data_IF_399735294782
#
_entry.id   IF_399735294782
#
_cell.length_a   1.000
_cell.length_b   1.000
_cell.length_c   1.000
_cell.angle_alpha   90.00
_cell.angle_beta   90.00
_cell.angle_gamma   90.00
#
_symmetry.space_group_name_H-M   'P 1'
#
loop_
_entity.id
_entity.type
_entity.pdbx_description
1 polymer ?
#
# COMPACT_ATOMS: atom_id res chain seq x y z
N UNK A 1 -52.01 2.53 -10.44
CA UNK A 1 -51.37 2.95 -11.98
C UNK A 1 -49.41 2.56 -12.06
N UNK A 2 -49.24 1.07 -12.52
CA UNK A 2 -48.11 0.38 -12.38
C UNK A 2 -47.27 0.95 -13.48
N UNK A 3 -46.41 1.81 -13.44
CA UNK A 3 -45.53 2.46 -14.75
C UNK A 3 -44.60 0.64 -15.14
N UNK A 4 -44.91 0.14 -15.82
CA UNK A 4 -44.22 -0.84 -16.59
C UNK A 4 -43.42 -0.06 -17.42
N UNK A 5 -41.64 0.45 -16.91
CA UNK A 5 -40.82 0.74 -17.09
C UNK A 5 -40.02 -0.51 -17.85
N UNK A 6 -40.10 0.16 -19.20
CA UNK A 6 -39.14 -0.76 -20.04
C UNK A 6 -37.99 -1.11 -19.71
N UNK A 7 -37.30 -2.52 -19.57
CA UNK A 7 -35.66 -2.44 -19.53
C UNK A 7 -35.20 -1.65 -20.31
N UNK A 8 -35.71 -2.01 -21.53
CA UNK A 8 -34.35 -1.84 -22.63
C UNK A 8 -34.37 0.20 -22.70
N UNK A 9 -34.99 0.67 -22.06
CA UNK A 9 -35.36 2.13 -21.83
C UNK A 9 -34.13 2.89 -20.87
N UNK A 10 -34.08 1.67 -19.39
CA UNK A 10 -33.28 1.88 -18.51
C UNK A 10 -31.78 1.59 -19.01
N UNK A 11 -31.88 0.40 -20.14
CA UNK A 11 -30.30 0.43 -20.29
C UNK A 11 -29.59 1.55 -21.22
N UNK A 12 -30.75 1.82 -22.27
CA UNK A 12 -30.49 3.05 -22.83
C UNK A 12 -30.01 4.34 -21.96
N UNK A 13 -30.82 4.46 -20.99
CA UNK A 13 -30.59 5.69 -20.00
C UNK A 13 -29.26 5.58 -19.49
N UNK A 14 -28.76 4.51 -18.77
CA UNK A 14 -27.68 4.41 -18.22
C UNK A 14 -26.72 3.99 -19.21
N UNK A 15 -26.34 4.18 -20.52
CA UNK A 15 -25.61 4.50 -21.68
C UNK A 15 -25.30 5.53 -22.18
N UNK A 16 -26.33 6.37 -21.72
CA UNK A 16 -26.48 7.84 -22.51
C UNK A 16 -25.90 9.00 -21.50
N UNK A 17 -26.63 8.54 -19.73
CA UNK A 17 -26.02 9.46 -18.49
C UNK A 17 -24.63 9.28 -17.71
N UNK A 18 -24.24 8.08 -17.94
CA UNK A 18 -23.03 7.02 -17.45
C UNK A 18 -21.63 8.10 -17.55
N UNK A 19 -20.90 8.43 -16.76
CA UNK A 19 -19.22 8.80 -17.09
C UNK A 19 -18.42 8.08 -16.94
N UNK A 20 -19.13 7.07 -16.52
CA UNK A 20 -18.04 5.54 -16.76
C UNK A 20 -17.99 5.39 -18.61
N UNK A 21 -16.83 5.07 -18.39
CA UNK A 21 -16.91 3.88 -20.12
C UNK A 21 -16.95 2.73 -20.24
N UNK A 22 -18.53 2.76 -20.19
CA UNK A 22 -19.17 1.34 -20.60
C UNK A 22 -19.78 0.57 -22.33
N UNK A 23 -19.20 -0.78 -22.40
CA UNK A 23 -19.77 -1.37 -23.63
C UNK A 23 -19.38 -2.91 -23.51
N UNK A 24 -20.11 -3.12 -24.26
CA UNK A 24 -20.93 -4.59 -24.43
C UNK A 24 -20.09 -5.23 -26.04
N UNK A 25 -19.61 -6.58 -25.91
CA UNK A 25 -19.26 -6.81 -27.13
C UNK A 25 -19.90 -7.98 -27.52
N UNK A 26 -19.67 -8.34 -28.94
CA UNK A 26 -20.25 -9.78 -28.74
C UNK A 26 -19.11 -10.77 -28.94
N UNK A 27 -19.37 -11.95 -29.08
CA UNK A 27 -18.29 -13.25 -29.38
C UNK A 27 -16.80 -12.84 -30.41
N UNK A 28 -16.97 -12.21 -31.22
CA UNK A 28 -16.59 -11.96 -32.25
C UNK A 28 -15.48 -10.30 -31.76
N UNK A 29 -15.87 -9.55 -30.61
CA UNK A 29 -15.23 -8.83 -30.32
C UNK A 29 -16.03 -7.32 -31.03
N UNK A 30 -16.56 -7.59 -31.94
CA UNK A 30 -17.66 -6.18 -31.49
C UNK A 30 -18.21 -5.82 -31.23
N UNK A 31 -18.38 -4.11 -31.18
CA UNK A 31 -19.82 -3.51 -30.37
C UNK A 31 -20.90 -3.90 -30.67
N UNK A 32 -21.64 -4.21 -29.29
CA UNK A 32 -22.99 -4.02 -29.79
C UNK A 32 -23.82 -2.53 -29.15
N UNK A 33 -23.47 -2.34 -28.03
CA UNK A 33 -24.12 -1.07 -27.25
C UNK A 33 -22.57 -0.63 -26.74
N UNK A 34 -22.72 0.85 -26.51
CA UNK A 34 -21.86 1.54 -25.68
C UNK A 34 -22.29 2.62 -24.78
N UNK A 35 -21.21 3.22 -24.10
CA UNK A 35 -22.14 4.33 -23.48
C UNK A 35 -21.35 5.57 -24.20
N UNK A 36 -22.36 6.56 -24.38
CA UNK A 36 -21.81 8.09 -25.13
C UNK A 36 -20.97 8.35 -24.41
N UNK A 37 -20.36 8.30 -22.89
CA UNK A 37 -19.38 9.05 -22.53
C UNK A 37 -17.35 8.26 -23.24
N UNK A 38 -18.01 7.12 -23.46
CA UNK A 38 -16.84 5.95 -24.52
C UNK A 38 -16.71 6.29 -26.06
N UNK A 39 -18.00 6.22 -26.55
CA UNK A 39 -18.18 6.57 -28.07
C UNK A 39 -17.33 8.20 -28.03
N UNK A 40 -17.69 9.22 -27.11
CA UNK A 40 -17.47 10.56 -27.18
C UNK A 40 -15.50 10.42 -26.95
N UNK A 41 -15.16 9.79 -25.89
CA UNK A 41 -13.68 9.54 -25.74
C UNK A 41 -12.67 9.28 -27.13
N UNK A 42 -13.50 8.29 -27.72
CA UNK A 42 -13.00 7.48 -28.82
C UNK A 42 -13.31 8.43 -30.15
N UNK A 43 -13.55 9.68 -30.22
CA UNK A 43 -14.22 10.85 -30.77
C UNK A 43 -15.23 10.47 -32.26
N UNK A 44 -15.97 9.30 -31.36
CA UNK A 44 -16.87 8.93 -32.05
C UNK A 44 -18.48 8.70 -31.81
N UNK A 45 -19.54 8.66 -32.34
CA UNK A 45 -21.18 8.42 -31.89
C UNK A 45 -20.67 6.82 -31.39
N UNK A 46 -22.09 6.57 -30.33
CA UNK A 46 -22.55 5.18 -29.93
C UNK A 46 -23.00 4.21 -31.16
N UNK A 47 -23.56 5.25 -32.37
CA UNK A 47 -24.01 4.09 -33.08
C UNK A 47 -22.80 3.98 -34.32
N UNK A 48 -21.99 4.86 -34.56
CA UNK A 48 -21.32 4.71 -35.63
C UNK A 48 -20.29 3.44 -35.15
N UNK A 49 -20.20 3.08 -33.45
CA UNK A 49 -19.18 2.17 -33.06
C UNK A 49 -19.87 0.79 -32.94
N UNK A 50 -21.30 0.87 -33.28
CA UNK A 50 -22.33 -0.61 -33.56
C UNK A 50 -21.53 -1.28 -34.42
N UNK A 51 -21.60 -3.31 -34.29
CA UNK A 51 -20.46 -3.72 -35.27
C UNK A 51 -19.05 -3.44 -35.36
N UNK A 52 -18.54 -2.35 -35.29
CA UNK A 52 -17.06 -2.35 -35.31
C UNK A 52 -16.37 -2.97 -34.70
N UNK A 53 -14.78 -2.68 -34.42
CA UNK A 53 -13.90 -3.16 -33.36
C UNK A 53 -13.21 -2.41 -32.82
N UNK A 54 -12.15 -2.40 -31.67
CA UNK A 54 -11.43 -1.91 -30.95
C UNK A 54 -10.23 -1.05 -32.16
N UNK A 55 -10.27 -1.87 -33.38
CA UNK A 55 -8.92 -1.59 -34.40
C UNK A 55 -9.56 -0.43 -35.35
N UNK A 56 -10.74 0.05 -35.15
CA UNK A 56 -11.38 1.00 -35.53
C UNK A 56 -11.54 2.19 -35.35
N UNK A 57 -10.74 2.28 -34.13
CA UNK A 57 -10.90 3.51 -33.17
C UNK A 57 -9.42 3.96 -32.14
N UNK A 58 -8.50 2.30 -32.21
CA UNK A 58 -7.21 3.33 -32.02
C UNK A 58 -5.98 2.26 -32.29
N UNK A 59 -5.16 2.52 -31.83
CA UNK A 59 -3.71 1.68 -32.71
C UNK A 59 -3.85 0.02 -32.32
N UNK A 60 -3.45 0.17 -33.12
CA UNK A 60 -3.04 -1.60 -33.25
C UNK A 60 -2.69 -2.44 -32.18
N UNK A 61 -1.82 -1.44 -31.69
CA UNK A 61 -0.92 -2.38 -30.40
C UNK A 61 -1.65 -2.48 -29.04
N UNK A 62 -2.81 -1.16 -29.09
CA UNK A 62 -3.78 -1.16 -28.37
C UNK A 62 -4.74 -1.82 -28.24
N UNK A 63 -5.72 -1.86 -29.52
CA UNK A 63 -6.82 -2.86 -30.01
C UNK A 63 -6.38 -4.38 -29.75
N UNK A 64 -5.06 -4.86 -30.37
CA UNK A 64 -4.80 -6.31 -29.85
C UNK A 64 -4.92 -6.60 -28.48
N UNK A 65 -4.17 -6.12 -28.27
CA UNK A 65 -3.66 -5.76 -26.49
C UNK A 65 -5.43 -6.41 -25.63
N UNK A 66 -6.17 -5.25 -26.25
CA UNK A 66 -7.61 -5.85 -25.88
C UNK A 66 -8.42 -6.35 -26.68
N UNK A 67 -8.51 -6.74 -27.31
CA UNK A 67 -9.10 -8.16 -28.37
C UNK A 67 -8.30 -9.51 -27.48
N UNK A 68 -6.79 -9.59 -27.40
CA UNK A 68 -6.79 -10.75 -26.85
C UNK A 68 -7.25 -10.56 -25.36
N UNK A 69 -7.23 -9.94 -24.86
CA UNK A 69 -7.68 -10.06 -23.01
C UNK A 69 -9.37 -10.03 -23.26
N UNK A 70 -9.89 -9.79 -23.74
CA UNK A 70 -11.55 -10.09 -24.51
C UNK A 70 -11.62 -11.27 -24.77
N UNK A 71 -11.11 -11.74 -25.74
CA UNK A 71 -11.10 -13.41 -26.07
C UNK A 71 -10.74 -14.21 -24.72
N UNK A 72 -9.79 -14.02 -24.31
CA UNK A 72 -9.48 -14.72 -22.98
C UNK A 72 -10.94 -14.89 -21.68
N UNK A 73 -11.45 -13.85 -21.92
CA UNK A 73 -12.43 -13.84 -20.70
C UNK A 73 -13.85 -14.66 -21.65
N UNK A 74 -14.01 -14.60 -22.60
CA UNK A 74 -15.21 -15.55 -24.02
C UNK A 74 -14.69 -16.49 -23.48
N UNK A 75 -13.23 -16.85 -23.47
CA UNK A 75 -12.99 -18.44 -23.46
C UNK A 75 -12.74 -18.95 -22.65
N UNK A 76 -12.50 -18.16 -21.25
CA UNK A 76 -12.27 -19.17 -19.60
C UNK A 76 -13.64 -18.74 -19.14
N UNK A 77 -14.63 -17.76 -19.50
CA UNK A 77 -15.51 -17.15 -18.68
C UNK A 77 -14.94 -16.67 -17.19
N UNK A 78 -13.56 -16.66 -17.11
CA UNK A 78 -13.24 -15.91 -16.14
C UNK A 78 -13.08 -14.45 -15.95
N UNK A 79 -13.98 -13.87 -15.38
CA UNK A 79 -13.79 -11.91 -15.18
C UNK A 79 -12.26 -11.50 -15.25
N UNK A 80 -12.18 -10.21 -15.60
CA UNK A 80 -11.11 -9.54 -15.46
C UNK A 80 -11.84 -8.18 -14.59
N UNK A 81 -11.60 -8.47 -13.60
CA UNK A 81 -12.10 -7.18 -11.96
C UNK A 81 -11.10 -6.00 -12.07
N UNK A 82 -11.41 -5.00 -11.89
CA UNK A 82 -10.42 -3.95 -11.58
C UNK A 82 -8.74 -3.82 -12.02
N UNK A 83 -8.63 -4.10 -12.98
CA UNK A 83 -7.10 -3.80 -13.67
C UNK A 83 -7.13 -2.68 -13.98
N UNK A 84 -5.98 -2.14 -12.94
CA UNK A 84 -5.43 -0.82 -13.19
C UNK A 84 -4.41 -0.42 -14.44
N UNK A 85 -4.89 0.35 -15.29
CA UNK A 85 -3.93 0.62 -16.68
C UNK A 85 -4.20 2.37 -16.81
N UNK A 86 -2.64 2.37 -17.25
CA UNK A 86 -2.69 3.22 -17.99
C UNK A 86 -2.61 3.25 -19.57
N UNK A 87 -4.01 4.36 -19.99
CA UNK A 87 -3.87 4.21 -21.78
C UNK A 87 -3.51 5.70 -21.86
N UNK A 88 -3.12 6.34 -23.06
CA UNK A 88 -2.79 7.28 -23.94
C UNK A 88 -4.19 7.65 -24.51
N UNK A 89 -5.36 8.48 -24.02
CA UNK A 89 -6.22 9.32 -24.56
C UNK A 89 -6.08 9.48 -26.31
N UNK A 90 -7.21 9.23 -27.14
CA UNK A 90 -6.87 9.94 -28.13
C UNK A 90 -6.92 11.46 -27.98
N UNK A 91 -7.29 12.07 -27.17
CA UNK A 91 -6.74 13.69 -27.00
C UNK A 91 -5.54 14.04 -26.62
N UNK A 92 -4.69 12.58 -26.63
CA UNK A 92 -2.90 12.83 -25.73
C UNK A 92 -2.44 13.41 -24.62
N UNK A 93 -3.62 13.27 -23.48
CA UNK A 93 -3.31 13.26 -22.42
C UNK A 93 -3.11 11.33 -21.57
N UNK A 94 -2.29 11.14 -20.54
CA UNK A 94 -2.46 10.00 -20.52
C UNK A 94 -3.48 9.87 -19.32
N UNK A 95 -4.21 8.45 -19.40
CA UNK A 95 -5.31 8.36 -18.48
C UNK A 95 -5.19 7.04 -17.40
N UNK A 96 -5.69 7.24 -16.40
CA UNK A 96 -5.16 5.96 -15.05
C UNK A 96 -7.03 5.41 -15.28
N UNK A 97 -6.95 4.16 -15.47
CA UNK A 97 -8.49 3.65 -15.87
C UNK A 97 -8.61 2.42 -14.67
N UNK A 98 -9.42 2.24 -13.97
CA UNK A 98 -9.71 0.98 -13.40
C UNK A 98 -10.59 0.15 -14.60
N UNK A 99 -9.95 -1.14 -15.02
CA UNK A 99 -11.19 -1.73 -15.76
C UNK A 99 -11.78 -3.03 -15.03
N UNK A 100 -12.82 -3.10 -15.90
CA UNK A 100 -13.70 -4.14 -15.43
C UNK A 100 -14.32 -5.00 -16.31
N UNK A 101 -13.92 -6.22 -17.17
CA UNK A 101 -14.47 -7.05 -17.89
C UNK A 101 -15.18 -8.45 -17.59
N UNK A 102 -16.36 -8.49 -17.74
CA UNK A 102 -17.30 -9.76 -17.31
C UNK A 102 -17.82 -10.72 -18.28
N UNK A 103 -18.12 -12.06 -18.33
CA UNK A 103 -18.52 -12.52 -19.50
C UNK A 103 -20.23 -12.04 -19.17
N UNK A 104 -20.74 -12.08 -20.87
CA UNK A 104 -21.91 -11.43 -21.19
C UNK A 104 -22.42 -12.79 -21.66
N UNK A 105 -23.60 -13.34 -20.64
CA UNK A 105 -24.07 -14.46 -21.18
C UNK A 105 -25.67 -14.65 -21.39
N UNK A 106 -26.12 -15.59 -21.94
CA UNK A 106 -27.71 -15.31 -22.05
C UNK A 106 -28.27 -16.29 -21.28
N UNK A 107 -30.05 -16.06 -21.53
CA UNK A 107 -30.41 -16.74 -20.39
C UNK A 107 -30.47 -18.23 -20.32
N UNK A 108 -29.43 -18.61 -21.42
CA UNK A 108 -29.33 -20.71 -21.26
C UNK A 108 -28.03 -20.64 -20.44
N UNK A 109 -27.21 -19.14 -20.19
CA UNK A 109 -26.13 -19.36 -19.78
C UNK A 109 -24.86 -19.51 -20.45
N UNK A 110 -25.06 -19.28 -21.62
CA UNK A 110 -23.68 -19.56 -22.62
C UNK A 110 -23.35 -18.05 -22.81
N UNK A 111 -22.03 -17.70 -22.94
CA UNK A 111 -21.61 -16.89 -23.53
C UNK A 111 -21.52 -16.35 -24.77
N UNK A 112 -22.12 -14.80 -24.40
CA UNK A 112 -22.73 -14.51 -26.03
C UNK A 112 -21.43 -13.54 -26.27
N UNK A 113 -20.72 -13.32 -25.38
CA UNK A 113 -19.47 -11.47 -25.68
C UNK A 113 -19.12 -11.29 -24.60
N UNK A 114 -18.94 -10.04 -24.07
CA UNK A 114 -18.62 -9.15 -22.76
C UNK A 114 -19.33 -8.15 -22.38
N UNK A 115 -19.66 -7.79 -20.82
CA UNK A 115 -19.80 -6.09 -20.66
C UNK A 115 -18.01 -5.77 -19.93
N UNK A 116 -17.72 -4.79 -20.86
CA UNK A 116 -16.75 -3.92 -20.56
C UNK A 116 -16.74 -2.50 -19.66
N UNK A 117 -16.51 -2.62 -18.32
CA UNK A 117 -16.64 -1.25 -17.67
C UNK A 117 -15.16 -0.56 -17.61
N UNK A 118 -14.98 0.87 -17.63
CA UNK A 118 -13.49 1.50 -17.61
C UNK A 118 -14.22 2.70 -16.92
N UNK A 119 -13.54 2.75 -15.80
CA UNK A 119 -13.25 3.97 -14.77
C UNK A 119 -12.25 4.89 -14.63
N UNK A 120 -12.41 6.06 -15.11
CA UNK A 120 -10.82 7.14 -14.61
C UNK A 120 -11.18 7.68 -13.83
N UNK A 121 -9.86 7.33 -13.21
CA UNK A 121 -9.28 7.54 -11.71
C UNK A 121 -8.39 8.41 -11.25
N UNK A 122 -7.70 9.48 -12.57
CA UNK A 122 -7.47 10.77 -12.90
C UNK A 122 -7.41 11.87 -11.68
N UNK A 123 -8.39 12.00 -11.50
CA UNK A 123 -8.94 13.37 -10.71
C UNK A 123 -8.30 12.90 -9.55
N UNK A 124 -8.78 11.68 -8.89
CA UNK A 124 -8.67 11.44 -7.30
C UNK A 124 -7.38 10.82 -7.14
N UNK A 125 -6.80 10.29 -7.99
CA UNK A 125 -5.15 9.86 -7.66
C UNK A 125 -4.18 10.66 -8.02
N UNK A 126 -4.52 11.91 -8.70
CA UNK A 126 -3.99 13.37 -9.23
C UNK A 126 -4.00 13.94 -7.77
N UNK A 127 -5.39 14.39 -7.64
CA UNK A 127 -5.72 15.44 -5.94
C UNK A 127 -5.03 14.38 -4.86
N UNK A 128 -4.87 13.04 -4.66
CA UNK A 128 -4.15 12.57 -3.82
C UNK A 128 -2.51 12.57 -3.62
N UNK A 129 -2.42 12.53 -5.13
CA UNK A 129 -0.37 12.93 -5.32
C UNK A 129 -0.47 14.09 -5.27
N UNK A 130 -1.01 15.11 -5.52
CA UNK A 130 -1.03 16.47 -5.16
C UNK A 130 -0.49 16.78 -3.72
N UNK A 131 -1.87 16.38 -3.23
CA UNK A 131 -1.89 16.88 -1.50
C UNK A 131 -0.40 15.88 -0.84
N UNK A 132 0.09 14.93 -1.50
CA UNK A 132 0.87 14.43 -0.70
C UNK A 132 2.88 14.89 -1.07
N UNK A 133 2.36 15.54 -2.38
CA UNK A 133 3.76 16.01 -3.19
C UNK A 133 3.77 17.13 -1.91
N UNK A 134 2.48 17.92 -1.73
CA UNK A 134 2.43 19.15 -0.84
C UNK A 134 3.35 18.86 0.02
N UNK A 135 3.01 17.92 0.74
CA UNK A 135 2.90 16.87 2.19
C UNK A 135 4.61 16.92 2.37
N UNK A 136 5.33 16.49 1.17
CA UNK A 136 6.20 16.06 1.50
C UNK A 136 7.22 16.83 1.40
N UNK A 137 6.69 18.04 0.35
CA UNK A 137 7.50 19.44 0.26
C UNK A 137 7.98 20.06 1.65
N UNK A 138 6.60 20.42 2.32
CA UNK A 138 6.11 21.06 3.40
C UNK A 138 7.14 20.44 4.73
N UNK A 139 6.85 18.78 4.65
CA UNK A 139 7.71 17.84 5.44
C UNK A 139 9.19 18.18 5.76
N UNK A 140 9.34 18.00 4.17
CA UNK A 140 11.40 18.00 4.30
C UNK A 140 11.73 19.79 4.45
N UNK A 141 10.89 20.84 4.52
CA UNK A 141 11.14 22.21 4.73
C UNK A 141 11.14 22.14 6.02
N UNK A 142 10.46 21.85 6.96
CA UNK A 142 9.80 21.72 8.68
C UNK A 142 11.08 20.92 9.27
N UNK A 143 11.49 19.92 8.77
CA UNK A 143 12.74 19.26 9.81
C UNK A 143 13.95 20.05 9.92
N UNK A 144 14.64 20.80 8.73
CA UNK A 144 15.57 21.50 8.84
C UNK A 144 15.50 22.50 10.66
N UNK A 145 14.24 23.30 10.68
CA UNK A 145 14.35 24.36 11.37
C UNK A 145 14.04 23.36 13.41
N UNK A 146 13.37 21.46 12.91
CA UNK A 146 13.16 21.21 14.14
C UNK A 146 14.38 20.90 14.75
N UNK A 147 15.44 20.12 13.82
CA UNK A 147 16.66 19.42 13.99
C UNK A 147 17.24 20.74 15.20
N UNK A 148 17.32 21.62 14.43
CA UNK A 148 17.97 23.02 15.13
C UNK A 148 17.72 23.23 15.95
N UNK A 149 16.12 23.31 16.55
CA UNK A 149 15.27 23.64 17.85
C UNK A 149 15.89 22.77 18.70
N UNK A 150 15.52 21.58 18.58
CA UNK A 150 16.13 20.06 19.76
C UNK A 150 17.73 20.29 19.71
N UNK A 151 18.54 20.34 18.69
CA UNK A 151 19.31 20.82 18.84
C UNK A 151 20.06 21.69 20.30
N UNK A 152 19.68 23.04 20.12
CA UNK A 152 19.22 24.09 21.04
C UNK A 152 19.26 23.93 22.35
N UNK A 153 17.66 22.86 22.17
CA UNK A 153 17.63 22.30 23.49
C UNK A 153 18.29 20.96 24.80
N UNK A 154 18.86 20.29 23.29
CA UNK A 154 20.34 19.63 23.99
C UNK A 154 21.18 20.35 24.48
N UNK A 155 21.19 21.21 24.21
CA UNK A 155 22.82 21.99 24.42
C UNK A 155 22.29 22.55 25.50
N UNK A 156 21.32 23.52 25.77
CA UNK A 156 20.42 23.81 27.14
C UNK A 156 20.44 23.24 28.27
N UNK A 157 20.33 21.87 28.14
CA UNK A 157 19.91 20.67 29.11
C UNK A 157 21.35 19.78 29.56
N UNK A 158 22.09 20.34 28.61
CA UNK A 158 23.39 19.74 29.15
C UNK A 158 24.81 20.71 29.65
N UNK A 159 23.60 22.01 29.83
CA UNK A 159 24.30 23.21 30.28
C UNK A 159 25.37 24.04 29.71
N UNK A 160 25.56 23.59 28.36
CA UNK A 160 26.77 24.36 27.57
C UNK A 160 26.84 26.12 27.20
N UNK A 161 25.43 26.20 27.99
CA UNK A 161 25.17 28.23 27.52
C UNK A 161 25.49 28.25 29.52
N UNK A 162 25.60 27.36 30.47
CA UNK A 162 25.70 27.92 32.01
C UNK A 162 24.91 26.70 32.83
N UNK A 163 24.50 27.06 33.90
CA UNK A 163 23.35 26.22 34.57
C UNK A 163 22.27 26.73 34.39
N UNK A 164 21.05 25.74 34.64
CA UNK A 164 20.08 26.19 34.30
C UNK A 164 19.41 25.56 35.63
N UNK A 165 18.20 26.27 36.57
CA UNK A 165 17.38 25.79 37.28
C UNK A 165 16.69 24.63 37.27
N UNK A 166 16.71 23.73 38.07
CA UNK A 166 15.66 22.93 37.85
C UNK A 166 14.31 22.61 37.02
N UNK A 167 13.47 23.60 37.16
CA UNK A 167 12.16 23.69 37.42
C UNK A 167 12.44 24.21 35.37
N UNK A 168 13.24 25.26 35.14
CA UNK A 168 13.87 25.21 33.57
C UNK A 168 14.27 23.82 32.89
N UNK A 169 14.80 23.06 33.47
CA UNK A 169 15.22 21.69 33.21
C UNK A 169 13.95 20.72 32.62
N UNK A 170 13.27 20.85 33.76
CA UNK A 170 12.02 19.72 33.47
C UNK A 170 11.12 20.43 31.91
N UNK A 171 11.07 21.48 31.86
CA UNK A 171 10.48 22.36 30.94
C UNK A 171 10.71 22.28 29.62
N UNK A 172 12.57 22.16 29.51
CA UNK A 172 13.11 21.99 28.51
C UNK A 172 13.12 20.29 27.96
N UNK A 173 12.83 19.62 28.78
CA UNK A 173 12.59 17.83 28.86
C UNK A 173 11.74 17.47 28.22
N UNK A 174 10.28 18.44 28.80
CA UNK A 174 9.09 18.28 28.25
C UNK A 174 8.84 18.77 26.68
N UNK A 175 9.36 20.42 26.40
CA UNK A 175 9.26 20.63 25.13
C UNK A 175 10.45 19.30 23.76
N UNK A 176 11.30 18.94 24.48
CA UNK A 176 12.08 17.91 23.65
C UNK A 176 11.00 16.95 23.49
N UNK A 177 10.52 16.44 24.62
CA UNK A 177 9.83 15.02 24.20
C UNK A 177 8.61 15.67 23.10
N UNK A 178 8.43 16.68 23.04
CA UNK A 178 7.03 17.25 22.15
C UNK A 178 7.37 17.22 20.84
N UNK A 179 9.02 18.00 20.53
CA UNK A 179 9.88 18.36 19.56
C UNK A 179 9.93 16.26 18.69
N UNK A 180 10.52 15.64 19.95
CA UNK A 180 10.45 13.84 18.90
C UNK A 180 8.94 13.52 18.83
N UNK A 181 7.75 13.83 19.11
CA UNK A 181 6.64 13.38 18.94
C UNK A 181 6.27 13.90 17.48
N UNK A 182 6.69 15.55 17.49
CA UNK A 182 6.25 16.05 16.07
C UNK A 182 7.29 15.45 14.91
N UNK A 183 8.45 15.22 15.21
CA UNK A 183 10.01 14.53 14.31
C UNK A 183 9.22 13.06 14.05
N UNK A 184 8.71 12.51 14.62
CA UNK A 184 8.24 11.37 14.32
C UNK A 184 6.97 11.26 13.39
N UNK A 185 6.30 11.98 13.81
CA UNK A 185 4.97 11.99 12.98
C UNK A 185 5.24 13.04 11.49
N UNK A 186 6.01 13.74 11.67
CA UNK A 186 7.22 14.28 10.13
C UNK A 186 7.70 13.14 9.41
N UNK A 187 8.48 12.60 10.03
CA UNK A 187 9.02 11.33 9.32
C UNK A 187 8.00 9.77 8.78
N UNK A 188 6.71 10.26 9.47
CA UNK A 188 5.76 9.90 9.65
C UNK A 188 5.17 9.69 7.86
N UNK A 189 4.54 10.89 8.00
CA UNK A 189 4.15 11.77 6.82
C UNK A 189 4.73 11.50 5.43
N UNK A 190 6.27 11.37 5.37
CA UNK A 190 7.15 11.64 4.60
C UNK A 190 7.10 10.39 4.05
N UNK A 191 7.44 9.18 4.67
CA UNK A 191 6.80 8.02 4.20
C UNK A 191 5.46 7.51 3.67
N UNK A 192 4.92 7.84 4.07
CA UNK A 192 3.53 8.28 3.16
C UNK A 192 3.58 8.58 1.63
N UNK A 193 4.20 9.63 1.86
CA UNK A 193 4.05 10.55 0.92
C UNK A 193 4.99 10.22 -0.44
N UNK A 194 6.34 9.57 -0.14
CA UNK A 194 7.55 9.05 -0.62
C UNK A 194 7.12 7.42 -1.36
N UNK A 195 6.47 6.92 -0.52
CA UNK A 195 5.51 5.28 -0.63
C UNK A 195 4.76 5.58 -1.63
N UNK A 196 3.90 6.65 -1.85
CA UNK A 196 2.49 6.63 -2.91
C UNK A 196 2.68 7.03 -4.70
N UNK A 197 4.41 7.67 -4.46
CA UNK A 197 5.03 7.99 -5.94
C UNK A 197 5.56 6.69 -6.41
N UNK A 198 5.87 5.65 -5.77
CA UNK A 198 7.15 4.52 -5.98
C UNK A 198 6.14 3.69 -6.20
N UNK A 199 6.07 3.01 -7.43
CA UNK A 199 5.30 1.67 -7.93
C UNK A 199 5.61 0.60 -7.75
N UNK A 200 6.98 0.57 -7.67
CA UNK A 200 8.05 -0.36 -8.01
C UNK A 200 9.09 -0.26 -6.65
N UNK A 201 9.53 -0.95 -6.11
CA UNK A 201 10.77 -0.42 -5.43
C UNK A 201 12.08 -0.74 -5.92
N UNK A 202 13.00 0.30 -5.61
CA UNK A 202 14.55 0.23 -6.17
C UNK A 202 14.92 -1.04 -5.43
N UNK A 203 15.51 -2.36 -6.03
CA UNK A 203 15.65 -3.12 -4.56
C UNK A 203 17.15 -3.66 -4.98
N UNK A 204 18.02 -3.83 -4.13
CA UNK A 204 19.45 -3.84 -3.86
C UNK A 204 19.64 -5.59 -3.25
N UNK A 205 20.60 -6.07 -3.41
CA UNK A 205 21.12 -7.40 -2.43
C UNK A 205 21.29 -6.87 -0.95
N UNK A 206 21.02 -7.36 -0.01
CA UNK A 206 21.07 -6.99 1.32
C UNK A 206 21.20 -7.71 1.96
N UNK A 207 22.37 -8.07 3.08
CA UNK A 207 21.68 -8.88 3.86
C UNK A 207 21.05 -8.25 5.45
N UNK A 208 20.02 -9.06 5.49
CA UNK A 208 18.92 -8.67 6.27
C UNK A 208 19.48 -8.96 7.70
N UNK A 209 20.49 -9.46 8.38
CA UNK A 209 21.01 -9.23 9.68
C UNK A 209 21.81 -7.93 9.95
N UNK A 210 22.91 -8.13 8.96
CA UNK A 210 23.94 -6.76 9.35
C UNK A 210 23.60 -5.48 8.57
N UNK A 211 22.57 -5.58 7.23
CA UNK A 211 22.13 -4.52 6.86
C UNK A 211 21.24 -3.63 7.83
N UNK A 212 20.08 -4.42 8.25
CA UNK A 212 18.86 -3.79 8.78
C UNK A 212 18.56 -4.57 10.26
N UNK A 213 18.57 -5.97 10.97
CA UNK A 213 18.30 -6.06 12.05
C UNK A 213 18.93 -5.64 13.28
N UNK A 214 20.42 -5.80 12.77
CA UNK A 214 21.36 -5.41 14.39
C UNK A 214 21.50 -4.08 14.34
N UNK A 215 21.66 -3.03 13.66
CA UNK A 215 21.46 -1.72 13.48
C UNK A 215 20.46 -1.31 13.86
N UNK A 216 19.30 -1.64 13.81
CA UNK A 216 17.72 -0.98 14.63
C UNK A 216 18.16 -2.04 16.21
N UNK A 217 18.63 -3.32 16.55
CA UNK A 217 18.47 -3.42 17.90
C UNK A 217 19.67 -2.49 18.80
N UNK A 218 20.88 -2.14 17.99
CA UNK A 218 21.71 -1.19 18.58
C UNK A 218 20.88 0.14 18.76
N UNK A 219 19.73 0.56 17.65
CA UNK A 219 19.18 1.97 17.98
C UNK A 219 18.29 2.05 19.57
N UNK A 220 17.69 0.26 19.77
CA UNK A 220 16.88 0.15 21.04
C UNK A 220 17.65 0.03 22.47
N UNK A 221 18.88 -0.50 22.35
CA UNK A 221 19.70 -1.62 23.12
C UNK A 221 19.60 -0.61 24.13
N UNK A 222 19.20 1.03 24.94
CA UNK A 222 18.98 1.19 26.19
C UNK A 222 17.51 0.49 26.15
N UNK A 223 16.30 0.99 25.89
CA UNK A 223 14.81 0.08 25.94
C UNK A 223 15.02 -1.24 26.21
N UNK A 224 15.65 -2.16 25.19
CA UNK A 224 15.64 -3.13 25.60
C UNK A 224 16.21 -3.98 26.77
N UNK A 225 17.56 -3.21 27.63
CA UNK A 225 17.76 -3.55 28.71
C UNK A 225 16.84 -2.84 29.72
N UNK A 226 16.17 -1.72 29.29
CA UNK A 226 15.55 -0.97 30.75
C UNK A 226 14.61 -1.99 30.95
N UNK A 227 13.60 -2.70 29.98
CA UNK A 227 12.54 -3.29 29.90
C UNK A 227 13.14 -4.85 30.14
N UNK A 228 14.51 -5.50 30.45
CA UNK A 228 14.68 -6.78 30.31
C UNK A 228 14.18 -7.52 29.30
N UNK A 229 14.33 -6.87 28.23
CA UNK A 229 14.07 -8.43 26.72
C UNK A 229 15.20 -9.02 26.65
N UNK A 230 14.76 -9.95 26.56
CA UNK A 230 16.01 -11.21 25.87
C UNK A 230 15.60 -11.56 24.04
N UNK A 231 16.78 -11.04 23.57
CA UNK A 231 16.91 -11.36 21.88
C UNK A 231 17.08 -12.74 21.63
N UNK A 232 16.06 -13.58 21.55
CA UNK A 232 16.84 -14.72 21.32
C UNK A 232 16.29 -15.19 19.63
N UNK A 233 17.98 -15.56 19.39
CA UNK A 233 17.99 -15.96 17.95
C UNK A 233 17.85 -17.41 17.54
N UNK A 234 17.05 -18.14 18.57
CA UNK A 234 17.03 -19.19 18.43
C UNK A 234 15.32 -19.73 17.70
N UNK A 235 14.16 -18.58 18.39
CA UNK A 235 13.29 -19.48 18.48
C UNK A 235 12.48 -18.47 16.50
N UNK A 236 13.42 -18.16 15.65
CA UNK A 236 13.02 -18.16 14.12
C UNK A 236 13.66 -18.48 13.28
N UNK A 237 15.26 -19.44 13.35
CA UNK A 237 15.35 -19.88 12.11
C UNK A 237 16.75 -18.80 11.76
N UNK A 238 16.65 -17.48 12.20
CA UNK A 238 17.33 -17.28 11.56
C UNK A 238 18.95 -17.71 11.62
N UNK A 239 19.40 -18.31 10.34
CA UNK A 239 21.05 -18.51 10.43
C UNK A 239 22.13 -17.63 10.94
N UNK A 240 22.85 -18.41 11.82
CA UNK A 240 24.31 -17.78 11.88
C UNK A 240 25.11 -17.38 10.92
N UNK A 241 24.46 -17.48 9.90
CA UNK A 241 24.99 -16.97 8.26
C UNK A 241 24.18 -16.41 7.94
N UNK A 242 24.98 -15.05 6.42
CA UNK A 242 24.32 -14.06 5.89
C UNK A 242 22.86 -14.46 5.31
N UNK A 243 22.42 -13.24 5.61
CA UNK A 243 20.81 -13.87 5.22
C UNK A 243 20.80 -12.95 3.81
N UNK A 244 21.02 -13.29 3.02
CA UNK A 244 20.75 -12.04 1.15
C UNK A 244 19.48 -12.56 0.86
N UNK A 245 18.99 -10.89 0.77
CA UNK A 245 17.30 -10.67 0.23
C UNK A 245 17.75 -9.64 -0.78
N UNK A 246 16.66 -9.93 -1.65
CA UNK A 246 16.88 -8.70 -2.59
C UNK A 246 15.67 -7.78 -2.67
N UNK A 247 15.47 -6.24 -1.72
CA UNK A 247 14.55 -5.60 -1.36
C UNK A 247 15.14 -4.06 -1.50
N UNK A 248 14.08 -3.40 -1.12
CA UNK A 248 14.30 -1.96 -0.57
C UNK A 248 14.64 -1.78 0.98
N UNK A 249 16.07 -1.44 0.70
CA UNK A 249 16.81 -1.67 2.36
C UNK A 249 16.18 -0.34 3.32
N UNK A 250 16.04 0.62 2.09
CA UNK A 250 14.81 2.11 2.93
C UNK A 250 13.78 1.36 3.73
N UNK A 251 13.04 0.56 3.20
CA UNK A 251 11.57 0.32 2.83
C UNK A 251 11.78 -0.86 4.10
N UNK A 252 12.75 -1.89 4.03
CA UNK A 252 12.65 -3.06 5.06
C UNK A 252 13.10 -2.34 6.37
N UNK A 253 13.90 -1.63 6.42
CA UNK A 253 14.34 -1.00 7.77
C UNK A 253 13.09 -0.45 8.45
N UNK A 254 12.55 0.33 7.51
CA UNK A 254 11.05 0.94 7.89
C UNK A 254 9.91 0.01 8.71
N UNK A 255 10.10 -1.32 8.30
CA UNK A 255 8.92 -2.06 8.45
C UNK A 255 9.50 -2.91 9.62
N UNK A 256 10.83 -3.37 9.90
CA UNK A 256 11.08 -3.79 11.16
C UNK A 256 11.89 -3.06 12.18
N UNK A 257 11.82 -1.55 12.05
CA UNK A 257 12.17 -0.54 13.13
C UNK A 257 10.60 -0.50 13.83
N UNK A 258 9.60 -0.33 12.53
CA UNK A 258 8.35 -0.47 13.22
C UNK A 258 7.82 -1.87 14.46
N UNK A 259 8.02 -3.18 13.82
CA UNK A 259 7.72 -4.36 14.57
C UNK A 259 8.65 -4.36 16.06
N UNK A 260 9.68 -3.99 16.12
CA UNK A 260 10.61 -4.14 16.78
C UNK A 260 10.28 -2.94 17.83
N UNK A 261 10.27 -1.83 17.83
CA UNK A 261 9.67 -0.89 18.79
C UNK A 261 8.10 -1.45 19.09
N UNK A 262 7.21 -1.73 18.36
CA UNK A 262 5.90 -2.38 18.93
C UNK A 262 6.46 -3.90 19.64
N UNK A 263 7.25 -4.69 19.36
CA UNK A 263 7.61 -5.88 20.54
C UNK A 263 8.15 -5.66 21.86
N UNK A 264 9.05 -4.64 21.89
CA UNK A 264 9.75 -3.68 22.89
C UNK A 264 8.33 -3.23 23.54
N UNK A 265 7.49 -2.07 23.27
CA UNK A 265 6.54 -1.55 23.93
C UNK A 265 5.36 -2.44 24.44
N UNK A 266 4.90 -4.02 23.74
CA UNK A 266 4.01 -4.86 24.44
C UNK A 266 4.59 -5.51 25.02
N UNK A 267 6.03 -6.14 24.56
CA UNK A 267 6.52 -7.32 25.35
C UNK A 267 6.92 -6.57 26.90
N UNK A 268 7.08 -5.53 26.90
CA UNK A 268 7.07 -4.73 28.37
C UNK A 268 8.20 -5.57 29.28
N UNK A 269 8.45 -7.08 29.21
CA UNK A 269 9.48 -7.81 29.58
C UNK A 269 9.14 -9.38 29.04
N UNK A 270 11.09 -9.98 28.63
CA UNK A 270 10.05 -11.54 27.95
C UNK A 270 11.15 -10.97 27.03
N UNK A 271 10.74 -11.73 25.97
CA UNK A 271 11.37 -11.86 24.92
C UNK A 271 11.13 -11.17 23.54
N UNK A 272 12.06 -11.00 22.33
CA UNK A 272 11.85 -10.97 21.14
C UNK A 272 12.65 -11.70 19.64
N UNK A 273 12.09 -12.15 19.42
CA UNK A 273 12.70 -13.26 18.28
C UNK A 273 12.50 -13.19 16.64
N UNK A 274 13.19 -13.34 15.89
CA UNK A 274 13.12 -12.93 14.65
C UNK A 274 13.16 -14.29 13.60
N UNK A 275 12.30 -13.98 12.42
CA UNK A 275 12.20 -15.52 11.82
C UNK A 275 12.79 -15.47 10.20
N UNK A 276 13.21 -16.46 9.88
CA UNK A 276 13.38 -16.88 8.14
C UNK A 276 13.09 -17.87 7.99
N UNK A 277 12.50 -18.14 6.67
CA UNK A 277 12.22 -19.44 6.04
C UNK A 277 12.23 -19.06 4.71
N UNK A 278 12.96 -19.98 3.44
CA UNK A 278 12.96 -20.26 2.08
C UNK A 278 12.23 -20.61 1.38
N UNK A 279 11.15 -20.32 1.19
CA UNK A 279 9.86 -20.56 0.83
C UNK A 279 9.94 -20.93 -0.77
N UNK A 280 11.35 -21.23 -1.53
CA UNK A 280 11.62 -20.95 -3.09
C UNK A 280 11.40 -20.16 -3.90
N UNK A 281 10.04 -19.73 -4.36
CA UNK A 281 9.47 -18.48 -4.35
C UNK A 281 9.97 -17.12 -3.71
N UNK A 282 9.85 -17.41 -2.58
CA UNK A 282 9.45 -15.93 -1.64
C UNK A 282 10.72 -16.60 -0.39
N UNK A 283 10.57 -15.46 0.65
CA UNK A 283 11.68 -15.68 1.44
C UNK A 283 10.33 -15.00 2.76
N UNK A 284 10.00 -16.11 3.63
CA UNK A 284 8.74 -15.86 4.70
C UNK A 284 9.98 -15.19 5.76
N UNK A 285 9.33 -13.81 6.32
CA UNK A 285 9.82 -13.40 7.51
C UNK A 285 9.11 -13.01 8.72
N UNK A 286 9.60 -13.13 10.17
CA UNK A 286 8.63 -12.47 10.84
C UNK A 286 9.27 -11.78 12.55
N UNK A 287 8.58 -11.64 13.39
CA UNK A 287 9.31 -10.58 14.03
C UNK A 287 8.04 -11.17 15.20
N UNK A 288 8.60 -11.96 16.05
CA UNK A 288 8.03 -12.20 17.61
C UNK A 288 8.01 -11.55 18.97
N UNK A 289 7.51 -11.88 19.27
CA UNK A 289 7.30 -11.00 20.93
C UNK A 289 6.47 -11.98 21.91
N UNK A 290 6.82 -12.03 22.99
CA UNK A 290 6.34 -12.75 24.55
C UNK A 290 5.13 -11.82 25.11
N UNK A 291 4.84 -10.67 24.22
CA UNK A 291 4.15 -9.85 24.88
C UNK A 291 2.36 -10.81 25.11
N UNK A 292 1.20 -9.91 25.32
CA UNK A 292 0.12 -10.66 25.63
C UNK A 292 -0.48 -10.32 24.01
N UNK A 293 -1.43 -11.32 23.82
CA UNK A 293 -1.70 -11.72 22.19
C UNK A 293 -2.51 -10.94 21.79
N UNK A 294 -2.95 -10.40 20.90
CA UNK A 294 -3.79 -9.12 19.87
C UNK A 294 -5.00 -10.07 20.35
N UNK A 295 -5.78 -9.33 20.86
CA UNK A 295 -7.32 -9.54 20.79
C UNK A 295 -7.94 -10.20 19.28
N UNK A 296 -8.34 -11.02 19.56
CA UNK A 296 -9.38 -11.88 18.45
C UNK A 296 -9.65 -11.19 17.17
N UNK A 297 -10.85 -10.04 17.99
CA UNK A 297 -11.64 -8.94 16.77
C UNK A 297 -11.24 -8.30 16.40
N UNK A 298 -9.55 -7.90 16.76
CA UNK A 298 -8.64 -6.96 15.85
C UNK A 298 -7.79 -7.76 14.47
N UNK A 299 -7.79 -8.71 15.07
CA UNK A 299 -6.71 -9.67 13.99
C UNK A 299 -6.81 -9.46 12.44
N UNK A 300 -7.61 -8.99 11.68
CA UNK A 300 -8.14 -8.53 10.39
C UNK A 300 -8.11 -7.45 10.14
N UNK A 301 -8.30 -6.04 11.18
CA UNK A 301 -8.45 -5.06 11.26
C UNK A 301 -6.85 -3.93 11.75
N UNK A 302 -6.06 -4.99 12.49
CA UNK A 302 -4.62 -4.56 13.37
C UNK A 302 -4.04 -3.68 12.16
N UNK A 303 -4.36 -3.96 10.50
CA UNK A 303 -3.34 -3.54 10.35
C UNK A 303 -3.92 -2.45 9.25
N UNK A 304 -5.38 -2.29 9.48
CA UNK A 304 -5.96 -1.24 8.64
C UNK A 304 -5.34 0.15 10.22
N UNK A 305 -6.36 1.40 9.55
CA UNK A 305 -5.19 2.69 10.21
C UNK A 305 -6.52 2.84 11.25
N UNK A 306 -5.87 2.52 12.61
CA UNK A 306 -6.34 2.92 14.05
C UNK A 306 -5.43 4.23 14.63
N UNK A 307 -6.35 5.12 14.95
CA UNK A 307 -5.81 6.59 16.00
C UNK A 307 -6.44 5.64 17.29
N UNK A 308 -4.64 5.69 18.41
CA UNK A 308 -5.31 5.52 19.80
C UNK A 308 -4.98 6.88 20.19
N UNK A 309 -4.90 7.00 21.78
CA UNK A 309 -4.37 8.09 22.66
C UNK A 309 -3.07 8.07 22.25
N UNK A 310 -2.24 6.90 22.70
CA UNK A 310 -0.41 6.68 22.85
C UNK A 310 0.25 6.89 21.55
N UNK A 311 -0.48 6.45 20.12
CA UNK A 311 -0.13 6.50 19.00
C UNK A 311 -0.67 6.25 17.76
N UNK A 312 -0.31 7.02 17.00
CA UNK A 312 -1.34 7.21 15.63
C UNK A 312 -1.33 6.06 14.83
N UNK A 313 -1.11 4.71 15.19
CA UNK A 313 -1.65 3.46 14.70
C UNK A 313 -1.69 2.93 13.04
N UNK A 314 -0.66 4.03 12.44
CA UNK A 314 -0.52 4.00 11.05
C UNK A 314 0.64 2.81 10.94
N UNK A 315 1.46 2.66 12.25
CA UNK A 315 2.90 2.05 11.99
C UNK A 315 2.41 0.68 10.80
N UNK A 316 1.32 -0.48 11.62
CA UNK A 316 1.34 -1.26 10.95
C UNK A 316 0.78 -1.83 9.21
N UNK A 317 -0.53 -0.45 9.24
CA UNK A 317 -0.71 0.00 8.14
C UNK A 317 0.13 0.66 7.37
N UNK A 318 1.45 1.17 7.37
CA UNK A 318 2.68 1.59 6.40
C UNK A 318 3.05 0.50 6.01
N UNK A 319 3.49 -0.82 7.60
CA UNK A 319 4.56 -1.90 6.98
C UNK A 319 3.82 -2.76 5.98
N UNK A 320 2.42 -3.04 6.30
CA UNK A 320 1.47 -3.76 5.06
C UNK A 320 1.62 -3.58 3.84
N UNK A 321 1.72 -2.16 3.65
CA UNK A 321 1.38 -1.79 2.49
C UNK A 321 3.27 -1.40 1.79
N UNK A 322 4.04 -1.33 2.41
CA UNK A 322 5.13 -1.43 1.97
C UNK A 322 6.07 -2.92 1.97
N UNK A 323 5.48 -4.02 2.64
CA UNK A 323 5.64 -5.20 2.41
C UNK A 323 4.98 -5.64 0.78
N UNK A 324 3.26 -4.79 0.49
CA UNK A 324 2.78 -5.62 -0.75
C UNK A 324 3.16 -4.74 -1.93
N UNK A 325 3.74 -3.59 -1.89
CA UNK A 325 4.72 -2.79 -3.01
C UNK A 325 5.53 -4.06 -2.87
N UNK A 326 6.67 -4.44 -2.35
CA UNK A 326 7.49 -5.62 -2.66
C UNK A 326 6.95 -6.77 -3.71
N UNK A 327 5.64 -7.11 -3.36
CA UNK A 327 4.88 -8.21 -4.00
C UNK A 327 4.92 -9.20 -3.29
N UNK A 328 5.21 -8.38 -2.09
CA UNK A 328 5.07 -10.04 -0.84
C UNK A 328 3.06 -9.54 0.13
N UNK A 329 3.13 -10.24 0.97
CA UNK A 329 1.93 -10.11 1.88
C UNK A 329 1.99 -10.17 3.67
N UNK A 330 1.85 -9.53 4.54
CA UNK A 330 1.80 -9.08 5.76
C UNK A 330 0.32 -9.51 6.39
N UNK A 331 0.82 -10.29 7.92
CA UNK A 331 -0.28 -10.94 8.40
C UNK A 331 0.22 -11.05 9.76
N UNK A 332 -0.68 -11.50 10.69
CA UNK A 332 -0.51 -11.95 12.07
C UNK A 332 -1.34 -13.19 12.57
N UNK A 333 -0.07 -13.72 13.29
CA UNK A 333 -0.64 -15.20 13.98
C UNK A 333 -0.45 -14.33 15.49
N UNK A 334 -1.61 -15.89 15.68
CA UNK A 334 -1.34 -16.15 17.13
C UNK A 334 -0.42 -17.54 17.36
N UNK A 335 0.83 -17.23 17.29
CA UNK A 335 1.36 -18.85 17.47
C UNK A 335 2.11 -19.16 19.06
N UNK A 336 3.22 -19.70 19.24
CA UNK A 336 3.96 -20.57 20.22
C UNK A 336 3.47 -19.86 21.42
N UNK A 337 2.78 -20.58 22.74
CA UNK A 337 2.61 -20.35 23.70
C UNK A 337 1.23 -18.53 23.83
N UNK A 338 0.23 -18.66 22.98
CA UNK A 338 -0.38 -17.23 23.04
C UNK A 338 0.00 -16.39 22.96
N UNK A 339 1.47 -15.73 22.37
CA UNK A 339 1.92 -14.76 22.33
C UNK A 339 2.52 -14.14 20.39
N UNK A 340 2.11 -12.50 20.21
CA UNK A 340 2.00 -12.54 19.32
C UNK A 340 3.48 -12.54 18.41
N UNK A 341 2.91 -13.11 16.69
CA UNK A 341 4.10 -13.50 15.52
C UNK A 341 3.73 -12.41 14.34
N UNK A 342 4.20 -11.32 13.73
CA UNK A 342 4.40 -10.82 12.75
C UNK A 342 4.81 -11.00 11.72
N UNK A 343 4.50 -11.46 10.78
CA UNK A 343 4.93 -12.28 9.78
C UNK A 343 4.15 -11.42 8.32
N UNK A 344 6.07 -11.74 7.79
CA UNK A 344 5.28 -10.98 6.20
C UNK A 344 6.62 -12.05 5.26
N UNK A 345 6.31 -11.31 3.78
CA UNK A 345 6.67 -12.27 2.80
C UNK A 345 7.53 -11.21 1.81
N UNK A 346 8.64 -11.79 1.29
CA UNK A 346 9.44 -11.02 0.01
C UNK A 346 9.77 -11.84 -0.94
N UNK A 347 9.19 -11.75 -2.07
CA UNK A 347 9.65 -12.44 -3.28
C UNK A 347 10.98 -12.33 -3.77
N UNK A 348 11.18 -13.60 -4.55
CA UNK A 348 12.93 -13.58 -4.73
C UNK A 348 13.77 -13.05 -5.54
#
# INVERSE_FOLDING_TARGET
MEKIINENVLIQSLLQCTPDFMYFKDVNCRYVAVSNSYATQLNSTAFDMVDKTDFDFMPVELADKLFLEDKKVIQTGEALVDKLEKRKCPRGSDMWLSVTKVPWKNAAGEIVGIIGVCREMTERAEREKHILDMLSIATHDMRGPLISIGSMIKLLIRGAFGSIDESVKVTLLDISGRLGRLEKLMGEYLCKSSLMNVKTPDKEFLDLRQDIIDPILEEFLSEIEENNIRIDNRLGAIPGNKVIIQANAKWIRIVYRNLIRNAIKYAASGQIAFGFEDKGDHYQLNVYNSGPPVHPDKWTTIFEKFESSDSTGLGLAICRNLIQKHGGNMWYENTWDDHPNFIFTIPK
#
